data_IF_179667006380
#
_entry.id   IF_179667006380
#
_cell.length_a   1.000
_cell.length_b   1.000
_cell.length_c   1.000
_cell.angle_alpha   90.00
_cell.angle_beta   90.00
_cell.angle_gamma   90.00
#
_symmetry.space_group_name_H-M   'P 1'
#
loop_
_entity.id
_entity.type
_entity.pdbx_description
1 polymer ?
#
# COMPACT_ATOMS: atom_id res chain seq x y z
N UNK A 1 -27.57 -40.44 33.76
CA UNK A 1 -27.20 -39.11 33.82
C UNK A 1 -26.35 -38.22 33.22
N UNK A 2 -25.75 -39.26 32.13
CA UNK A 2 -24.50 -38.81 30.95
C UNK A 2 -24.89 -37.57 30.20
N UNK A 3 -26.43 -38.15 29.58
CA UNK A 3 -26.77 -37.79 28.57
C UNK A 3 -27.71 -36.54 28.59
N UNK A 4 -27.71 -35.69 30.03
CA UNK A 4 -28.15 -34.77 30.07
C UNK A 4 -27.46 -33.47 30.35
N UNK A 5 -25.92 -33.96 30.83
CA UNK A 5 -24.36 -33.23 30.73
C UNK A 5 -24.65 -33.00 29.70
N UNK A 6 -24.59 -33.59 28.37
CA UNK A 6 -23.90 -33.69 27.02
C UNK A 6 -24.73 -32.52 26.43
N UNK A 7 -26.41 -32.63 26.80
CA UNK A 7 -26.92 -31.58 25.89
C UNK A 7 -26.79 -30.21 26.49
N UNK A 8 -26.58 -29.92 27.61
CA UNK A 8 -26.40 -28.93 28.25
C UNK A 8 -25.11 -28.37 27.74
N UNK A 9 -24.22 -28.75 27.47
CA UNK A 9 -22.68 -28.67 27.27
C UNK A 9 -22.73 -27.95 25.74
N UNK A 10 -23.76 -28.83 24.95
CA UNK A 10 -24.07 -28.47 23.13
C UNK A 10 -24.83 -26.82 23.52
N UNK A 11 -25.44 -26.62 24.06
CA UNK A 11 -26.21 -25.46 24.24
C UNK A 11 -25.41 -24.39 24.68
N UNK A 12 -24.19 -24.12 25.54
CA UNK A 12 -23.35 -23.38 25.60
C UNK A 12 -22.61 -23.18 24.80
N UNK A 13 -21.75 -24.10 24.22
CA UNK A 13 -20.66 -24.37 22.75
C UNK A 13 -20.96 -23.70 21.73
N UNK A 14 -22.60 -23.48 21.29
CA UNK A 14 -23.30 -22.72 20.50
C UNK A 14 -23.50 -21.59 20.85
N UNK A 15 -23.97 -20.96 21.92
CA UNK A 15 -24.26 -19.81 21.69
C UNK A 15 -23.05 -18.99 22.16
N UNK A 16 -22.08 -19.48 22.55
CA UNK A 16 -20.51 -18.69 22.92
C UNK A 16 -20.12 -18.41 21.02
N UNK A 17 -20.15 -19.62 20.41
CA UNK A 17 -19.72 -18.97 19.36
C UNK A 17 -20.34 -18.15 18.49
N UNK A 18 -21.76 -18.38 18.49
CA UNK A 18 -22.50 -17.41 17.88
C UNK A 18 -21.72 -15.52 18.33
N UNK A 19 -21.54 -15.65 19.97
CA UNK A 19 -21.27 -14.64 20.30
C UNK A 19 -20.15 -13.84 19.88
N UNK A 20 -18.84 -14.68 19.57
CA UNK A 20 -17.79 -14.63 19.05
C UNK A 20 -17.61 -14.09 17.64
N UNK A 21 -19.23 -15.17 17.26
CA UNK A 21 -19.01 -14.32 15.32
C UNK A 21 -19.86 -13.29 15.28
N UNK A 22 -20.21 -12.34 16.57
CA UNK A 22 -21.08 -11.45 16.08
C UNK A 22 -19.81 -10.11 16.70
N UNK A 23 -19.36 -10.40 17.53
CA UNK A 23 -17.97 -9.15 18.64
C UNK A 23 -17.28 -9.54 17.03
N UNK A 24 -16.33 -10.50 16.15
CA UNK A 24 -15.33 -10.28 15.32
C UNK A 24 -16.12 -9.25 13.96
N UNK A 25 -17.16 -8.56 14.17
CA UNK A 25 -17.68 -7.64 13.11
C UNK A 25 -17.65 -6.08 13.59
N UNK A 26 -16.97 -5.79 14.62
CA UNK A 26 -16.84 -4.73 14.74
C UNK A 26 -15.49 -4.14 15.57
N UNK A 27 -14.79 -4.69 14.92
CA UNK A 27 -13.59 -4.03 14.70
C UNK A 27 -13.26 -3.74 13.46
N UNK A 28 -13.04 -2.30 13.50
CA UNK A 28 -12.78 -1.30 12.67
C UNK A 28 -11.30 -1.52 12.47
N UNK A 29 -10.78 -2.82 11.13
CA UNK A 29 -9.84 -2.58 10.49
C UNK A 29 -9.32 -1.27 10.93
N UNK A 30 -7.78 -0.80 10.91
CA UNK A 30 -7.05 0.47 11.07
C UNK A 30 -8.17 1.46 9.94
N UNK A 31 -8.55 2.47 10.00
CA UNK A 31 -9.55 3.15 8.63
C UNK A 31 -8.40 3.69 7.57
N UNK A 32 -7.34 3.26 7.54
CA UNK A 32 -6.34 3.59 6.67
C UNK A 32 -6.19 2.26 5.15
N UNK A 33 -6.51 3.03 4.04
CA UNK A 33 -6.00 2.32 2.77
C UNK A 33 -4.91 2.30 2.47
N UNK A 34 -4.32 0.90 2.00
CA UNK A 34 -2.89 0.86 2.39
C UNK A 34 -3.09 0.62 0.45
N UNK A 35 -1.90 1.12 -0.44
CA UNK A 35 -1.48 0.46 -1.70
C UNK A 35 -0.07 0.56 -1.87
N UNK A 36 0.29 -0.52 -2.91
CA UNK A 36 1.51 -0.83 -3.41
C UNK A 36 1.41 -0.02 -4.48
N UNK A 37 2.64 0.51 -4.92
CA UNK A 37 2.97 1.13 -6.47
C UNK A 37 4.06 0.65 -6.69
N UNK A 38 4.21 0.36 -8.56
CA UNK A 38 5.49 0.08 -9.37
C UNK A 38 5.92 0.58 -10.54
N UNK A 39 7.15 0.68 -10.93
CA UNK A 39 7.45 1.01 -11.99
C UNK A 39 8.22 0.00 -12.27
N UNK A 40 8.80 -0.11 -13.87
CA UNK A 40 9.58 -0.54 -14.53
C UNK A 40 9.78 0.31 -15.55
N UNK A 41 11.01 0.34 -15.45
CA UNK A 41 11.54 1.15 -17.29
C UNK A 41 12.02 0.10 -18.14
N UNK A 42 12.69 0.93 -19.42
CA UNK A 42 12.65 0.42 -20.55
C UNK A 42 14.21 -0.39 -20.21
N UNK A 43 14.93 -0.27 -19.30
CA UNK A 43 16.29 -0.18 -19.65
C UNK A 43 16.43 -1.41 -18.14
N UNK A 44 15.35 -1.65 -17.91
CA UNK A 44 15.05 -2.74 -16.61
C UNK A 44 15.06 -1.99 -15.24
N UNK A 45 15.45 -0.99 -14.71
CA UNK A 45 15.66 -0.30 -13.56
C UNK A 45 14.02 -0.56 -13.30
N UNK A 46 13.78 -0.47 -11.71
CA UNK A 46 12.20 -0.78 -11.38
C UNK A 46 12.74 -0.30 -9.69
N UNK A 47 11.40 0.71 -9.95
CA UNK A 47 10.97 1.32 -8.14
C UNK A 47 9.67 0.68 -7.83
N UNK A 48 9.60 0.62 -6.46
CA UNK A 48 8.47 -0.25 -5.76
C UNK A 48 7.99 0.50 -4.37
N UNK A 49 6.91 1.24 -4.42
CA UNK A 49 6.56 1.63 -3.11
C UNK A 49 5.13 1.05 -2.58
N UNK A 50 4.64 2.05 -1.54
CA UNK A 50 3.73 1.58 -0.85
C UNK A 50 3.35 3.31 -0.23
N UNK A 51 1.93 3.17 -0.21
CA UNK A 51 1.46 4.65 0.74
C UNK A 51 0.22 3.85 1.32
N UNK A 52 -0.52 4.74 2.31
CA UNK A 52 -1.75 5.04 2.83
C UNK A 52 -2.20 5.88 3.04
N UNK A 53 -3.29 6.14 3.63
CA UNK A 53 -4.24 7.42 4.01
C UNK A 53 -5.38 7.02 4.78
N UNK A 54 -6.17 7.97 5.53
CA UNK A 54 -7.69 7.78 5.94
C UNK A 54 -7.94 7.81 5.04
N UNK A 55 -9.38 6.54 5.15
CA UNK A 55 -10.52 6.35 4.32
C UNK A 55 -11.64 7.21 4.64
N UNK A 56 -11.74 7.41 5.85
CA UNK A 56 -13.11 8.27 6.09
C UNK A 56 -13.03 9.59 6.28
N UNK A 57 -12.02 10.13 5.83
CA UNK A 57 -11.36 11.42 5.47
C UNK A 57 -11.09 12.02 3.92
N UNK A 58 -10.38 10.69 3.67
CA UNK A 58 -9.62 10.59 1.52
C UNK A 58 -11.09 11.58 0.86
N UNK A 59 -10.79 12.31 0.02
CA UNK A 59 -11.37 12.94 -1.14
C UNK A 59 -11.18 11.81 -1.99
N UNK A 60 -11.75 11.81 -3.05
CA UNK A 60 -12.16 11.03 -5.05
C UNK A 60 -10.51 11.35 -5.11
N UNK A 61 -9.74 12.61 -4.74
CA UNK A 61 -8.68 12.39 -5.84
C UNK A 61 -7.22 13.15 -4.59
N UNK A 62 -6.46 12.28 -4.31
CA UNK A 62 -5.26 12.45 -3.04
C UNK A 62 -4.47 13.57 -4.26
N UNK A 63 -4.11 14.56 -3.60
CA UNK A 63 -3.34 15.25 -4.40
C UNK A 63 -2.13 16.45 -3.05
N UNK A 64 -1.15 15.52 -3.19
CA UNK A 64 0.64 16.16 -2.62
C UNK A 64 1.52 16.48 -2.99
N UNK A 65 1.81 17.87 -2.63
CA UNK A 65 3.20 18.51 -3.05
C UNK A 65 3.63 19.28 -1.68
N UNK A 66 5.10 19.62 -2.30
CA UNK A 66 6.47 19.97 -1.23
C UNK A 66 6.29 19.52 -0.37
N UNK A 67 6.72 20.10 0.83
CA UNK A 67 7.66 19.90 1.64
C UNK A 67 6.34 20.48 3.20
N UNK A 68 6.46 19.47 4.30
CA UNK A 68 5.83 19.72 5.30
C UNK A 68 4.29 18.72 5.57
N UNK A 69 3.28 19.46 6.13
CA UNK A 69 2.30 18.66 6.53
C UNK A 69 1.51 17.95 5.37
N UNK A 70 1.08 16.63 4.95
CA UNK A 70 0.57 16.24 4.16
C UNK A 70 -1.51 16.53 4.59
N UNK A 71 -2.04 16.64 3.36
CA UNK A 71 -3.48 16.77 3.45
C UNK A 71 -4.24 15.50 3.79
N UNK A 72 -3.65 14.47 3.15
CA UNK A 72 -4.62 13.14 3.37
C UNK A 72 -3.31 12.09 3.12
N UNK A 73 -2.30 12.08 2.99
CA UNK A 73 -1.24 11.10 2.66
C UNK A 73 -0.87 10.57 4.13
N UNK A 74 -0.94 9.45 5.08
CA UNK A 74 -0.57 9.28 6.23
C UNK A 74 0.82 8.64 5.78
N UNK A 75 1.56 8.16 4.82
CA UNK A 75 3.10 7.58 4.69
C UNK A 75 2.93 7.51 2.75
N UNK A 76 4.49 7.24 2.57
CA UNK A 76 4.73 7.03 1.33
C UNK A 76 6.20 6.71 1.63
N UNK A 77 6.16 5.54 0.78
CA UNK A 77 7.41 4.76 0.74
C UNK A 77 8.02 4.60 -0.95
N UNK A 78 9.61 4.39 -1.08
CA UNK A 78 9.87 4.38 -2.07
C UNK A 78 10.99 3.23 -1.86
N UNK A 79 11.51 2.05 -3.04
CA UNK A 79 12.69 1.51 -3.39
C UNK A 79 12.80 1.79 -4.94
N UNK A 80 14.38 1.91 -5.41
CA UNK A 80 15.10 1.98 -6.16
C UNK A 80 15.85 0.51 -6.99
N UNK A 81 15.23 -0.05 -7.82
CA UNK A 81 16.21 -1.39 -8.04
C UNK A 81 16.54 -0.99 -9.46
N UNK A 82 18.24 -1.80 -9.84
CA UNK A 82 19.40 -1.85 -11.13
C UNK A 82 18.27 -3.04 -12.04
N UNK A 83 18.86 -2.86 -13.01
CA UNK A 83 17.71 -3.87 -13.89
C UNK A 83 18.17 -5.54 -13.52
N UNK A 84 19.33 -5.73 -12.65
CA UNK A 84 19.37 -7.04 -11.72
C UNK A 84 18.65 -7.00 -10.84
N UNK A 85 17.43 -6.23 -10.59
CA UNK A 85 17.03 -6.25 -9.16
C UNK A 85 17.70 -6.14 -8.23
N UNK A 86 18.65 -5.50 -7.96
CA UNK A 86 19.75 -5.41 -6.56
C UNK A 86 18.91 -3.59 -6.36
N UNK A 87 19.27 -3.64 -4.83
CA UNK A 87 18.64 -2.07 -4.45
C UNK A 87 19.70 -0.91 -4.81
N UNK A 88 19.10 -0.08 -5.00
CA UNK A 88 20.06 0.79 -5.03
C UNK A 88 19.82 2.03 -3.86
N UNK A 89 18.33 2.14 -3.65
CA UNK A 89 18.20 3.22 -2.50
C UNK A 89 16.58 3.21 -2.24
N UNK A 90 16.39 3.58 -0.96
CA UNK A 90 15.13 3.44 -0.52
C UNK A 90 14.84 4.79 0.67
N UNK A 91 13.84 5.24 0.32
CA UNK A 91 13.23 6.60 0.81
C UNK A 91 12.05 6.34 1.34
N UNK A 92 11.45 7.20 2.22
CA UNK A 92 9.95 7.53 2.57
C UNK A 92 10.06 9.01 2.77
N UNK A 93 9.21 9.43 1.85
CA UNK A 93 9.15 11.08 1.11
C UNK A 93 8.01 11.18 2.14
N UNK A 94 6.85 10.74 2.85
CA UNK A 94 6.07 10.72 4.21
C UNK A 94 5.84 10.16 4.77
N UNK A 95 6.10 10.71 6.05
CA UNK A 95 6.15 10.03 6.98
C UNK A 95 5.51 10.38 8.67
N UNK A 96 3.97 9.65 9.02
CA UNK A 96 3.51 10.33 10.01
C UNK A 96 2.37 11.82 9.58
N UNK A 97 2.16 11.87 8.68
CA UNK A 97 1.70 12.60 7.40
C UNK A 97 1.95 14.10 7.39
N UNK A 98 3.84 13.64 7.38
CA UNK A 98 5.10 15.06 7.09
C UNK A 98 5.24 14.23 5.94
N UNK A 99 5.42 15.05 4.68
CA UNK A 99 6.36 14.89 4.06
C UNK A 99 7.83 15.85 4.11
N UNK A 100 9.06 14.80 3.95
CA UNK A 100 10.20 15.72 4.00
C UNK A 100 11.23 15.34 2.67
N UNK A 101 10.35 15.49 1.40
CA UNK A 101 10.97 16.07 0.22
C UNK A 101 10.25 17.09 -0.22
N UNK A 102 11.32 17.72 -0.73
CA UNK A 102 10.42 19.33 -1.18
C UNK A 102 10.63 19.22 -2.91
N UNK A 103 10.10 18.23 -3.33
CA UNK A 103 9.86 18.09 -4.68
C UNK A 103 9.18 17.26 -4.90
N UNK A 104 8.90 16.83 -3.52
CA UNK A 104 7.37 15.75 -3.64
C UNK A 104 6.40 16.30 -4.66
N UNK A 105 5.01 15.71 -5.56
CA UNK A 105 4.59 15.62 -6.19
C UNK A 105 3.96 13.73 -6.22
N UNK A 106 2.25 14.10 -5.90
CA UNK A 106 2.01 12.74 -5.14
C UNK A 106 0.40 13.14 -5.91
N UNK A 107 0.02 12.35 -7.03
CA UNK A 107 -1.62 12.52 -6.90
C UNK A 107 -1.97 10.97 -7.34
N UNK A 108 -3.13 10.80 -6.93
CA UNK A 108 -3.69 9.52 -6.97
C UNK A 108 -5.63 9.65 -6.66
N UNK A 109 -5.94 9.01 -8.07
CA UNK A 109 -7.42 8.95 -7.96
C UNK A 109 -7.96 7.94 -7.27
N UNK A 110 -8.61 7.35 -5.80
CA UNK A 110 -9.46 6.69 -5.12
C UNK A 110 -10.32 6.30 -5.64
N UNK A 111 -10.65 6.27 -6.65
CA UNK A 111 -12.35 6.19 -7.45
C UNK A 111 -11.44 5.24 -8.54
N UNK A 112 -10.46 5.33 -9.66
CA UNK A 112 -9.86 4.62 -10.25
C UNK A 112 -8.71 3.69 -9.75
N UNK A 113 -8.17 3.71 -8.63
CA UNK A 113 -7.10 3.56 -7.94
C UNK A 113 -5.69 3.80 -8.86
N UNK A 114 -5.50 4.81 -9.30
CA UNK A 114 -4.29 5.19 -10.13
C UNK A 114 -3.68 6.22 -10.02
N UNK A 115 -2.45 6.32 -10.30
CA UNK A 115 -1.27 7.40 -9.90
C UNK A 115 -1.63 8.25 -11.53
N UNK A 116 -1.72 9.57 -11.35
CA UNK A 116 -1.76 10.49 -12.72
C UNK A 116 -1.09 11.82 -12.10
N UNK A 117 -1.05 12.87 -13.63
CA UNK A 117 -0.75 13.96 -13.33
C UNK A 117 0.73 13.82 -12.94
N UNK A 118 1.22 14.95 -12.06
CA UNK A 118 2.57 15.49 -11.80
C UNK A 118 2.74 14.37 -10.71
N UNK A 119 3.94 13.51 -10.79
CA UNK A 119 4.66 12.80 -10.21
C UNK A 119 6.42 12.84 -9.92
N UNK A 120 6.82 13.02 -8.68
CA UNK A 120 7.86 13.19 -8.52
C UNK A 120 8.19 12.79 -6.79
N UNK A 121 8.78 11.77 -6.37
CA UNK A 121 9.06 10.91 -5.58
C UNK A 121 10.11 10.02 -5.23
N UNK A 122 10.57 9.71 -3.84
CA UNK A 122 12.13 9.94 -3.50
C UNK A 122 12.93 11.00 -3.25
N UNK A 123 14.15 10.61 -3.65
CA UNK A 123 15.16 12.34 -2.41
C UNK A 123 15.74 13.26 -4.02
N UNK A 124 16.08 14.21 -3.60
CA UNK A 124 16.77 14.62 -4.56
C UNK A 124 17.08 16.12 -3.99
N UNK A 125 18.05 15.98 -2.38
CA UNK A 125 18.95 17.05 -2.20
C UNK A 125 20.37 17.73 -2.19
N UNK A 126 20.37 16.96 -3.56
CA UNK A 126 21.43 17.51 -4.49
C UNK A 126 22.81 17.13 -3.57
N UNK A 127 22.81 15.75 -3.17
CA UNK A 127 23.76 14.57 -2.59
C UNK A 127 23.73 13.47 -3.30
N UNK A 128 25.30 13.56 -3.33
CA UNK A 128 25.86 11.76 -3.53
C UNK A 128 24.71 10.68 -3.09
N UNK A 129 23.81 9.60 -3.68
CA UNK A 129 22.76 8.87 -3.26
C UNK A 129 21.57 8.66 -3.56
N UNK A 130 21.48 10.25 -3.24
CA UNK A 130 19.87 10.51 -4.18
C UNK A 130 19.39 9.83 -5.31
N UNK A 131 18.37 9.60 -5.07
CA UNK A 131 17.84 9.05 -6.12
C UNK A 131 16.31 9.36 -6.43
N UNK A 132 15.22 9.48 -7.64
CA UNK A 132 14.23 9.43 -7.39
C UNK A 132 13.72 9.00 -9.03
N UNK A 133 12.19 9.16 -9.04
CA UNK A 133 11.15 9.14 -10.30
C UNK A 133 10.40 9.66 -10.35
N UNK A 134 10.27 10.63 -11.32
CA UNK A 134 9.65 11.00 -11.40
C UNK A 134 8.87 11.13 -13.07
N UNK A 135 8.05 11.96 -13.52
CA UNK A 135 7.74 12.34 -14.86
C UNK A 135 8.03 13.13 -15.47
N UNK A 136 8.63 13.48 -16.23
CA UNK A 136 9.77 14.52 -16.75
C UNK A 136 8.45 16.09 -17.23
N UNK A 137 8.57 16.35 -15.89
CA UNK A 137 7.76 17.93 -16.30
C UNK A 137 9.08 18.88 -16.04
N UNK A 138 10.32 18.76 -17.05
CA UNK A 138 11.17 19.64 -17.21
C UNK A 138 11.50 20.02 -18.61
N UNK A 139 9.99 20.36 -19.14
CA UNK A 139 10.15 21.57 -20.15
C UNK A 139 8.96 22.67 -19.83
N UNK A 140 8.75 22.71 -18.54
CA UNK A 140 7.80 23.86 -18.22
C UNK A 140 8.99 24.16 -16.93
N UNK A 141 9.93 25.31 -17.23
CA UNK A 141 10.54 26.29 -16.31
C UNK A 141 9.56 27.33 -16.76
N UNK A 142 8.80 28.45 -15.95
CA UNK A 142 8.31 29.63 -15.89
C UNK A 142 7.06 29.09 -15.86
N UNK A 143 6.39 28.60 -14.88
CA UNK A 143 4.86 28.67 -14.62
C UNK A 143 4.23 27.67 -14.82
N UNK A 144 3.93 27.06 -13.61
CA UNK A 144 3.02 25.84 -13.44
C UNK A 144 1.51 25.66 -14.19
N UNK A 145 1.81 25.40 -15.19
CA UNK A 145 0.42 24.93 -15.84
C UNK A 145 0.15 23.34 -15.22
N UNK A 146 -0.99 22.75 -14.71
CA UNK A 146 -1.63 21.47 -14.94
C UNK A 146 -1.38 20.36 -16.18
N UNK A 147 -1.13 20.79 -16.97
CA UNK A 147 -0.81 20.03 -18.42
C UNK A 147 0.47 19.38 -18.31
N UNK A 148 0.31 17.81 -18.43
CA UNK A 148 1.57 17.13 -18.15
C UNK A 148 1.78 16.95 -19.77
N UNK A 149 2.57 17.35 -20.51
CA UNK A 149 2.67 17.18 -22.17
C UNK A 149 3.67 16.09 -22.72
N UNK A 150 4.24 15.52 -21.50
CA UNK A 150 5.19 14.27 -21.96
C UNK A 150 4.64 12.96 -20.55
N UNK A 151 4.10 11.91 -20.76
CA UNK A 151 4.14 10.62 -19.85
C UNK A 151 5.35 9.86 -19.37
N UNK A 152 6.28 10.70 -19.95
CA UNK A 152 7.71 10.19 -19.82
C UNK A 152 8.42 10.01 -18.54
N UNK A 153 8.74 8.59 -17.71
CA UNK A 153 9.50 9.00 -16.73
C UNK A 153 10.64 8.59 -16.47
N UNK A 154 11.40 9.80 -15.97
CA UNK A 154 12.71 9.44 -16.10
C UNK A 154 13.05 9.05 -14.69
N UNK A 155 13.81 7.89 -14.61
CA UNK A 155 14.40 7.40 -13.41
C UNK A 155 15.93 7.98 -13.33
N UNK A 156 15.60 8.50 -12.19
CA UNK A 156 17.41 9.80 -11.84
C UNK A 156 18.31 9.15 -10.86
N UNK A 157 19.29 9.49 -10.55
CA UNK A 157 20.12 9.42 -9.47
C UNK A 157 21.08 10.75 -9.43
N UNK A 158 21.98 11.05 -8.15
CA UNK A 158 23.12 11.66 -7.99
C UNK A 158 24.54 10.73 -7.49
N UNK A 159 25.44 10.44 -8.98
CA UNK A 159 26.87 9.78 -8.41
C UNK A 159 27.28 10.15 -7.47
N UNK A 160 28.53 9.45 -7.34
CA UNK A 160 29.52 10.11 -6.34
C UNK A 160 29.75 11.36 -6.07
N UNK A 161 29.84 12.48 -7.00
CA UNK A 161 29.98 13.74 -7.01
C UNK A 161 28.92 14.68 -7.37
N UNK A 162 27.76 13.97 -6.81
CA UNK A 162 26.57 14.97 -6.78
C UNK A 162 25.81 15.08 -8.25
N UNK A 163 26.25 15.02 -9.08
CA UNK A 163 26.34 14.73 -10.46
C UNK A 163 24.46 14.57 -10.75
N UNK A 164 23.39 14.98 -10.99
CA UNK A 164 22.35 14.27 -11.53
C UNK A 164 22.78 13.61 -13.09
N UNK A 165 22.56 12.46 -13.04
CA UNK A 165 22.37 10.91 -14.06
C UNK A 165 20.80 10.61 -14.06
N UNK A 166 20.73 10.38 -15.68
CA UNK A 166 19.34 9.86 -15.92
C UNK A 166 19.94 8.46 -16.17
N UNK A 167 19.17 7.26 -15.39
CA UNK A 167 19.41 5.86 -15.54
C UNK A 167 18.85 5.23 -16.36
N UNK A 168 17.05 5.32 -16.37
CA UNK A 168 16.21 5.19 -17.82
C UNK A 168 15.07 5.75 -17.99
N UNK A 169 14.36 6.21 -19.32
CA UNK A 169 13.59 6.87 -19.75
C UNK A 169 12.29 6.17 -19.79
N UNK A 170 11.29 5.96 -20.01
CA UNK A 170 10.63 4.93 -21.09
C UNK A 170 8.88 5.87 -20.55
N UNK A 171 8.26 5.40 -21.15
CA UNK A 171 6.78 5.56 -21.18
C UNK A 171 6.21 4.97 -20.60
N UNK A 172 6.73 4.01 -19.37
CA UNK A 172 5.73 2.99 -18.84
C UNK A 172 5.05 3.26 -17.33
N UNK A 173 3.77 3.36 -17.28
CA UNK A 173 3.33 3.91 -16.34
C UNK A 173 3.06 3.41 -14.97
N UNK A 174 3.56 4.00 -14.23
CA UNK A 174 3.10 3.31 -12.61
C UNK A 174 1.97 2.78 -12.64
N UNK A 175 1.79 1.58 -12.05
CA UNK A 175 0.90 0.64 -11.41
C UNK A 175 0.41 0.19 -9.84
N UNK A 176 -0.40 0.21 -9.70
CA UNK A 176 -1.33 0.41 -8.11
C UNK A 176 -1.79 -0.89 -8.24
N UNK A 177 -1.38 -1.02 -6.73
CA UNK A 177 -2.30 -2.55 -6.37
C UNK A 177 -2.87 -2.12 -5.09
N UNK A 178 -4.42 -2.20 -4.59
CA UNK A 178 -5.14 -1.86 -3.22
C UNK A 178 -4.25 -3.37 -2.38
N UNK A 179 -3.78 -3.43 -1.29
CA UNK A 179 -3.17 -3.86 -0.45
C UNK A 179 -4.75 -4.56 0.62
N UNK A 180 -4.90 -6.05 0.16
CA UNK A 180 -6.18 -6.50 1.07
C UNK A 180 -6.45 -6.33 2.56
N UNK A 181 -7.07 -5.44 2.64
CA UNK A 181 -7.26 -5.31 4.00
C UNK A 181 -7.25 -6.57 5.06
N UNK A 182 -6.16 -6.81 5.58
CA UNK A 182 -6.34 -8.40 6.28
C UNK A 182 -6.99 -8.93 7.18
N UNK A 183 -8.55 -9.02 6.95
CA UNK A 183 -9.83 -9.91 7.64
C UNK A 183 -10.54 -10.78 6.86
N UNK A 184 -10.87 -11.89 7.90
CA UNK A 184 -12.17 -12.78 7.33
C UNK A 184 -11.20 -13.97 6.65
N UNK A 185 -10.04 -14.68 5.92
CA UNK A 185 -9.61 -15.29 5.39
C UNK A 185 -9.57 -16.34 6.55
N UNK A 186 -8.56 -16.07 7.62
CA UNK A 186 -8.46 -16.75 8.93
C UNK A 186 -8.99 -17.06 9.85
N UNK A 187 -10.24 -16.37 9.85
CA UNK A 187 -12.15 -16.65 10.57
C UNK A 187 -12.38 -17.70 10.22
N UNK A 188 -13.02 -17.56 8.85
CA UNK A 188 -13.32 -18.80 8.16
C UNK A 188 -12.66 -19.96 7.92
N UNK A 189 -11.11 -20.33 7.78
CA UNK A 189 -10.69 -21.38 8.32
C UNK A 189 -10.58 -22.13 10.16
N UNK A 190 -10.69 -20.87 10.71
CA UNK A 190 -10.42 -21.35 12.32
C UNK A 190 -12.11 -22.04 12.36
N UNK A 191 -13.23 -21.20 11.75
CA UNK A 191 -14.83 -21.96 11.93
C UNK A 191 -14.92 -23.22 11.25
N UNK A 192 -14.37 -23.64 10.23
CA UNK A 192 -14.45 -24.67 9.87
C UNK A 192 -13.78 -25.73 10.19
N UNK A 193 -12.33 -25.83 10.77
CA UNK A 193 -11.93 -27.05 11.92
C UNK A 193 -12.51 -26.68 12.78
N UNK A 194 -12.76 -26.32 13.63
CA UNK A 194 -13.97 -26.26 14.97
C UNK A 194 -15.26 -26.81 14.02
N UNK A 195 -16.01 -27.21 13.04
CA UNK A 195 -17.11 -27.34 12.67
C UNK A 195 -16.71 -29.23 12.71
N UNK A 196 -15.89 -29.36 12.05
CA UNK A 196 -14.95 -30.55 11.52
C UNK A 196 -14.48 -31.48 12.76
N UNK A 197 -14.01 -31.04 13.69
CA UNK A 197 -14.00 -32.19 15.01
C UNK A 197 -15.01 -32.11 15.82
N UNK A 198 -15.87 -31.08 15.92
CA UNK A 198 -17.33 -31.54 16.71
C UNK A 198 -18.23 -32.52 16.04
N UNK A 199 -18.37 -32.39 14.71
CA UNK A 199 -19.16 -33.98 14.02
C UNK A 199 -18.28 -35.27 13.78
N UNK A 200 -16.59 -35.07 14.05
CA UNK A 200 -16.36 -36.70 13.88
C UNK A 200 -16.28 -36.90 15.20
N UNK A 201 -16.18 -35.99 16.74
CA UNK A 201 -16.18 -36.75 17.75
C UNK A 201 -18.34 -37.41 18.24
N UNK A 202 -19.18 -36.42 17.54
CA UNK A 202 -20.08 -36.69 17.75
C UNK A 202 -20.29 -38.40 16.91
N UNK A 203 -19.86 -38.63 15.38
CA UNK A 203 -19.85 -39.72 14.74
C UNK A 203 -19.34 -40.48 15.58
N UNK A 204 -17.86 -41.25 16.26
CA UNK A 204 -17.70 -41.26 17.04
C UNK A 204 -18.20 -42.05 18.57
N UNK A 205 -18.78 -41.33 18.83
CA UNK A 205 -19.90 -41.55 20.42
C UNK A 205 -21.05 -42.14 20.16
N UNK A 206 -21.51 -42.25 18.84
CA UNK A 206 -22.57 -42.81 18.75
C UNK A 206 -22.41 -44.61 18.08
N UNK A 207 -21.15 -45.01 18.14
CA UNK A 207 -20.57 -45.90 17.29
C UNK A 207 -20.30 -46.63 18.72
N UNK A 208 -20.06 -46.65 20.11
CA UNK A 208 -20.00 -47.04 20.79
C UNK A 208 -20.87 -47.07 22.07
#
# INVERSE_FOLDING_TARGET
MTHLFAKTAIRMVTSTALALAIAITTHDLADAAEFNFNWKGDSGYSAKGSFNYDTTTAPSVISEAGLGATKNLQSLSISFFDPFSTPINSFTPVVNSVANYSFLRFNFDNTTQQIFGPFDIGKDDELPGDTWLNNNLALIDEGFSDEVIAKEFGFNNRNAAGTKQILDLSNNAVQVSKVPEGSIIIGLLAVCSLGLTAQTNLYRANQE
#
